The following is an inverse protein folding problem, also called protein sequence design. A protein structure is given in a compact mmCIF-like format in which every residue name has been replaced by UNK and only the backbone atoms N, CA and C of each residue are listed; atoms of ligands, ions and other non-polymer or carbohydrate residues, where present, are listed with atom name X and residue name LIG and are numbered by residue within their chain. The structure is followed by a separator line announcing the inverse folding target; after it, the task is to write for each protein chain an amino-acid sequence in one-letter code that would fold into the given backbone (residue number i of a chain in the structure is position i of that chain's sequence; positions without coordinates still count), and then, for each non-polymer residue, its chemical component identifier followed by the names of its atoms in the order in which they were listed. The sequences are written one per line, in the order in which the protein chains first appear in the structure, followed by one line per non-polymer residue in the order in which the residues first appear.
data_IF_120950526634
#
_entry.id   IF_120950526634
#
_cell.length_a   1.000
_cell.length_b   1.000
_cell.length_c   1.000
_cell.angle_alpha   90.00
_cell.angle_beta   90.00
_cell.angle_gamma   90.00
#
_symmetry.space_group_name_H-M   'P 1'
#
loop_
_entity.id
_entity.type
_entity.pdbx_description
1 polymer ?
#
# COMPACT_ATOMS: atom_id res chain seq x y z
N UNK A 1 -3.09 -4.00 7.93
CA UNK A 1 -1.61 -4.33 7.42
C UNK A 1 -1.35 -4.79 6.08
N UNK A 2 -1.05 -4.15 5.43
CA UNK A 2 -0.65 -4.74 3.96
C UNK A 2 0.28 -6.52 3.74
N UNK A 3 -0.60 -7.21 2.81
CA UNK A 3 -1.39 -7.07 1.71
C UNK A 3 -2.93 -6.55 2.03
N UNK A 4 -3.12 -6.32 3.62
CA UNK A 4 -4.83 -6.24 4.15
C UNK A 4 -4.97 -4.64 4.55
N UNK A 5 -5.89 -4.66 2.85
CA UNK A 5 -6.32 -2.66 3.36
C UNK A 5 -7.92 -2.77 4.15
N UNK A 6 -7.83 -2.17 4.59
CA UNK A 6 -9.09 -1.45 5.18
C UNK A 6 -9.77 -0.13 4.65
N UNK A 7 -10.57 -0.08 3.82
CA UNK A 7 -10.95 0.89 2.82
C UNK A 7 -11.60 2.08 3.98
N UNK A 8 -11.61 3.36 3.53
CA UNK A 8 -12.80 4.33 4.18
C UNK A 8 -14.01 3.94 4.35
N UNK A 9 -15.04 2.70 3.20
CA UNK A 9 -16.15 2.39 3.47
C UNK A 9 -16.14 1.05 4.29
N UNK A 10 -15.04 0.83 4.30
CA UNK A 10 -14.97 -0.59 5.56
C UNK A 10 -14.71 -1.76 5.00
N UNK A 11 -14.74 -1.91 3.50
CA UNK A 11 -14.07 -2.75 2.57
C UNK A 11 -12.85 -2.94 2.76
N UNK A 12 -12.71 -4.62 2.44
CA UNK A 12 -11.04 -5.47 3.03
C UNK A 12 -10.80 -6.02 2.12
N UNK A 13 -10.31 -5.88 0.74
CA UNK A 13 -9.54 -5.49 -0.42
C UNK A 13 -8.33 -6.33 -0.55
N UNK A 14 -7.40 -7.03 -1.24
CA UNK A 14 -6.06 -7.19 -0.68
C UNK A 14 -5.32 -7.22 -1.24
N UNK A 15 -3.80 -7.02 -1.56
CA UNK A 15 -2.88 -6.96 -3.15
C UNK A 15 -1.47 -7.78 -2.31
N UNK A 16 -1.48 -8.33 -3.18
CA UNK A 16 -0.42 -10.03 -2.96
C UNK A 16 0.63 -9.58 -4.06
N UNK A 17 0.53 -8.84 -5.15
CA UNK A 17 1.56 -8.82 -6.10
C UNK A 17 2.53 -7.66 -5.68
N UNK A 18 3.67 -7.85 -5.97
CA UNK A 18 5.29 -6.48 -6.07
C UNK A 18 4.63 -5.16 -7.12
N UNK A 19 5.17 -4.36 -6.58
CA UNK A 19 4.32 -2.95 -7.79
C UNK A 19 4.44 -1.91 -6.50
N UNK A 20 4.09 -0.79 -7.37
CA UNK A 20 3.47 0.05 -6.65
C UNK A 20 1.92 0.22 -7.07
N UNK A 21 1.39 0.68 -6.45
CA UNK A 21 0.02 0.88 -6.24
C UNK A 21 -0.51 2.61 -5.57
N UNK A 22 -1.50 2.75 -6.18
CA UNK A 22 -2.45 3.97 -5.72
C UNK A 22 -2.99 3.65 -4.31
N UNK A 23 -2.76 4.15 -3.13
CA UNK A 23 -3.66 3.55 -1.96
C UNK A 23 -4.45 5.44 -1.95
N UNK A 24 -4.14 6.67 -2.17
CA UNK A 24 -5.21 7.35 -2.58
C UNK A 24 -4.61 8.48 -3.74
N UNK A 25 -5.87 8.68 -4.52
CA UNK A 25 -5.68 9.30 -5.97
C UNK A 25 -6.51 9.94 -5.40
N UNK A 26 -6.51 11.46 -5.78
CA UNK A 26 -7.34 12.47 -5.77
C UNK A 26 -6.68 13.62 -6.65
N UNK A 27 -7.41 14.64 -7.31
CA UNK A 27 -6.94 16.03 -7.52
C UNK A 27 -5.52 16.35 -6.88
N UNK A 28 -5.90 16.48 -5.60
CA UNK A 28 -5.37 17.13 -4.55
C UNK A 28 -3.91 16.19 -3.83
N UNK A 29 -4.38 15.40 -3.51
CA UNK A 29 -3.69 14.39 -2.81
C UNK A 29 -3.41 13.40 -3.11
N UNK A 30 -2.33 12.18 -3.70
CA UNK A 30 -1.79 11.70 -4.20
C UNK A 30 -1.03 11.02 -3.00
N UNK A 31 -0.91 9.72 -3.17
CA UNK A 31 -0.74 8.41 -2.17
C UNK A 31 -0.13 7.00 -2.52
N UNK A 32 1.07 6.80 -2.76
CA UNK A 32 1.29 5.79 -3.25
C UNK A 32 2.12 4.30 -2.43
N UNK A 33 1.83 2.88 -2.52
CA UNK A 33 2.69 2.36 -2.20
C UNK A 33 3.22 1.36 -2.60
N UNK A 34 4.49 1.08 -2.10
CA UNK A 34 5.53 -0.10 -2.90
C UNK A 34 4.51 -1.25 -1.79
N UNK A 35 4.70 -2.32 -2.56
CA UNK A 35 5.12 -3.28 -2.27
C UNK A 35 6.01 -4.12 -2.69
N UNK A 36 6.87 -5.14 -1.90
CA UNK A 36 7.77 -6.35 -1.88
C UNK A 36 7.59 -7.14 -1.46
N UNK A 37 7.85 -8.55 -2.07
CA UNK A 37 8.01 -9.68 -1.37
C UNK A 37 8.81 -9.93 0.06
N UNK A 38 8.57 -10.61 0.47
CA UNK A 38 9.77 -10.62 2.04
C UNK A 38 9.79 -12.20 2.35
N UNK A 39 11.15 -12.34 2.58
CA UNK A 39 11.51 -14.15 3.02
C UNK A 39 10.66 -14.43 3.77
N UNK A 40 9.50 -13.72 4.88
CA UNK A 40 8.86 -14.22 5.70
C UNK A 40 7.15 -14.72 5.12
N UNK A 41 6.92 -13.62 3.99
CA UNK A 41 6.04 -14.11 3.03
C UNK A 41 5.76 -14.87 2.02
N UNK A 42 6.88 -16.03 2.04
CA UNK A 42 7.49 -16.76 0.78
C UNK A 42 7.76 -15.70 -0.45
N UNK A 43 7.59 -14.69 -0.47
CA UNK A 43 7.88 -13.87 -1.97
C UNK A 43 6.68 -13.58 -2.09
N UNK A 44 5.37 -13.45 -1.25
CA UNK A 44 4.10 -12.42 -1.15
C UNK A 44 3.98 -10.92 -0.95
N UNK A 45 4.12 -10.24 -1.40
CA UNK A 45 4.22 -8.42 -1.14
C UNK A 45 3.37 -8.11 0.15
N UNK A 46 4.58 -7.98 0.73
CA UNK A 46 3.76 -6.59 1.96
C UNK A 46 4.31 -5.04 1.72
N UNK A 47 3.90 -4.20 2.31
CA UNK A 47 4.42 -2.87 1.92
C UNK A 47 5.41 -2.36 2.40
N UNK A 48 6.54 -1.91 1.86
CA UNK A 48 7.76 -1.55 1.99
C UNK A 48 8.07 -0.29 2.20
N UNK A 49 7.18 0.74 1.17
CA UNK A 49 7.26 1.82 1.58
C UNK A 49 5.97 2.99 1.02
N UNK A 50 5.60 3.91 1.78
CA UNK A 50 4.45 4.89 1.10
C UNK A 50 5.44 6.16 1.08
N UNK A 51 4.74 6.23 0.28
CA UNK A 51 4.50 8.13 -0.82
C UNK A 51 3.85 8.83 -0.59
N UNK A 52 3.94 10.25 -0.33
CA UNK A 52 2.62 11.06 -0.07
C UNK A 52 3.66 12.21 -0.95
N UNK A 53 2.39 12.98 -1.68
CA UNK A 53 2.88 14.00 -2.38
C UNK A 53 1.86 14.30 -2.92
N UNK A 54 2.13 15.20 -4.25
CA UNK A 54 0.74 15.44 -4.97
C UNK A 54 0.80 17.40 -4.53
N UNK A 55 -0.38 18.40 -5.38
CA UNK A 55 -0.81 19.52 -5.28
C UNK A 55 -0.75 20.15 -3.98
N UNK A 56 -1.46 19.60 -2.89
CA UNK A 56 -1.54 19.87 -1.54
C UNK A 56 -0.39 19.98 -0.78
N UNK A 57 0.68 19.31 -1.80
CA UNK A 57 2.08 19.31 -0.75
C UNK A 57 3.02 20.17 -1.81
N UNK A 58 2.23 21.08 -2.43
CA UNK A 58 2.90 21.62 -3.51
C UNK A 58 4.63 21.43 -4.53
N UNK A 59 4.14 20.11 -4.50
CA UNK A 59 5.14 19.03 -5.43
C UNK A 59 6.23 18.77 -5.09
N UNK A 60 5.98 18.66 -3.43
CA UNK A 60 7.01 18.00 -2.41
C UNK A 60 6.35 16.17 -2.16
N UNK A 61 7.98 15.53 -2.23
CA UNK A 61 6.93 14.35 -1.77
C UNK A 61 7.77 13.70 -0.44
N UNK A 62 7.17 13.26 0.59
CA UNK A 62 7.79 12.29 1.83
C UNK A 62 7.56 10.82 1.49
N UNK A 63 9.26 10.29 1.70
CA UNK A 63 9.05 8.87 1.81
C UNK A 63 9.05 8.28 2.72
N UNK A 64 8.25 7.08 3.53
CA UNK A 64 8.47 6.73 4.48
C UNK A 64 8.85 4.90 4.12
N UNK A 65 10.14 4.29 4.87
CA UNK A 65 10.01 2.51 4.75
C UNK A 65 9.91 1.96 5.76
N UNK A 66 10.13 0.60 5.92
CA UNK A 66 11.00 0.00 6.34
C UNK A 66 11.66 0.50 7.07
N UNK A 67 12.24 -0.07 8.59
CA UNK A 67 13.56 0.06 9.03
C UNK A 67 14.52 -0.61 7.86
N UNK A 68 14.47 -1.84 7.55
CA UNK A 68 15.42 -2.12 6.40
C UNK A 68 15.46 -1.51 5.47
N UNK A 69 14.71 -0.50 5.08
CA UNK A 69 14.50 0.30 3.52
C UNK A 69 15.55 1.44 3.77
N UNK A 70 15.68 1.93 4.69
CA UNK A 70 16.78 3.14 4.99
C UNK A 70 15.75 4.25 5.84
N UNK A 71 15.94 5.76 5.50
CA UNK A 71 15.91 6.93 6.13
C UNK A 71 14.41 6.94 5.72
N UNK A 72 13.69 8.39 6.53
CA UNK A 72 12.85 8.52 5.88
C UNK A 72 13.14 9.85 5.06
N UNK A 73 12.68 10.26 3.67
CA UNK A 73 13.03 10.95 3.10
C UNK A 73 11.76 12.08 2.79
N UNK A 74 12.16 13.28 2.72
CA UNK A 74 11.63 14.28 1.84
C UNK A 74 12.61 15.42 1.12
N UNK A 75 12.09 15.57 -0.16
CA UNK A 75 12.72 15.85 -1.56
C UNK A 75 14.12 15.52 -1.72
N UNK A 76 14.62 14.10 -1.60
CA UNK A 76 15.92 13.52 -1.74
C UNK A 76 16.41 13.84 -0.53
N UNK A 77 16.24 14.50 0.49
CA UNK A 77 16.86 15.02 2.14
C UNK A 77 16.68 14.15 2.97
N UNK A 78 17.53 13.18 3.44
CA UNK A 78 17.11 12.27 5.30
C UNK A 78 16.84 13.45 5.76
N UNK A 79 15.55 13.01 6.63
CA UNK A 79 14.93 14.05 7.76
C UNK A 79 14.58 12.93 9.11
N UNK A 80 14.39 12.91 10.03
CA UNK A 80 13.92 12.48 11.18
C UNK A 80 15.14 11.41 11.75
N UNK A 81 16.33 11.95 11.83
CA UNK A 81 17.70 11.10 11.77
C UNK A 81 17.46 10.42 13.03
N UNK A 82 17.40 11.24 14.29
CA UNK A 82 17.06 11.28 15.54
C UNK A 82 15.95 10.82 16.20
N UNK A 83 15.77 9.72 17.22
CA UNK A 83 14.81 9.23 17.87
C UNK A 83 14.36 9.66 19.06
N UNK A 84 13.56 10.41 19.80
CA UNK A 84 12.74 10.93 18.85
C UNK A 84 13.18 12.15 18.01
N UNK A 85 12.10 12.37 17.04
CA UNK A 85 12.62 13.86 16.32
C UNK A 85 11.28 14.27 15.87
N UNK A 86 11.52 15.82 15.35
CA UNK A 86 10.26 16.35 14.89
C UNK A 86 11.02 17.03 13.28
N UNK A 87 10.36 17.19 12.67
CA UNK A 87 10.86 17.90 10.92
C UNK A 87 9.77 18.38 10.23
N UNK A 88 9.94 19.56 9.91
CA UNK A 88 8.76 21.02 9.68
C UNK A 88 9.03 20.98 8.42
N UNK A 89 7.73 20.78 7.59
CA UNK A 89 7.54 20.26 6.29
C UNK A 89 7.86 22.00 5.37
N UNK A 90 8.75 23.30 5.90
CA UNK A 90 8.12 24.75 5.57
C UNK A 90 7.19 25.21 5.43
N UNK A 91 6.20 25.22 6.61
CA UNK A 91 5.11 25.43 6.53
C UNK A 91 3.36 24.48 6.07
N UNK A 92 4.25 23.89 5.10
CA UNK A 92 2.87 22.77 4.71
C UNK A 92 2.93 21.47 5.60
N UNK A 93 3.11 21.28 6.74
CA UNK A 93 3.10 20.18 7.92
C UNK A 93 3.67 20.07 9.00
N UNK A 94 3.83 18.97 9.73
CA UNK A 94 4.64 18.83 10.69
C UNK A 94 4.96 17.12 10.31
N UNK A 95 6.18 16.55 10.57
CA UNK A 95 6.45 15.33 10.31
C UNK A 95 7.12 14.64 12.01
N UNK A 96 6.59 13.63 12.61
CA UNK A 96 6.91 13.47 13.81
C UNK A 96 7.77 11.91 14.14
N UNK A 97 8.39 11.14 14.63
CA UNK A 97 8.95 10.22 14.76
C UNK A 97 9.47 9.93 16.22
N UNK A 98 8.72 9.01 16.61
CA UNK A 98 8.55 8.37 17.91
C UNK A 98 8.04 7.24 18.43
N UNK A 99 7.75 6.85 19.26
CA UNK A 99 7.23 5.12 19.42
C UNK A 99 5.79 5.38 20.23
N UNK A 100 5.33 6.23 19.64
CA UNK A 100 3.76 6.69 19.88
C UNK A 100 2.60 6.21 19.14
N UNK A 101 1.55 5.87 19.41
CA UNK A 101 0.27 5.40 18.36
C UNK A 101 0.23 3.73 18.94
N UNK A 102 -1.40 4.07 18.46
CA UNK A 102 -2.34 2.98 18.37
C UNK A 102 -1.83 1.44 17.05
N UNK A 103 -1.80 0.48 17.74
CA UNK A 103 -1.53 -0.17 15.37
C UNK A 103 -2.58 -0.38 14.95
N UNK A 104 -2.38 -0.53 13.93
CA UNK A 104 -3.60 -0.68 13.02
C UNK A 104 -4.30 -1.89 13.13
N UNK A 105 -3.74 -2.79 13.69
CA UNK A 105 -4.31 -4.33 14.42
C UNK A 105 -3.83 -4.64 15.70
N UNK A 106 -4.50 -5.45 16.32
CA UNK A 106 -4.14 -5.69 17.49
C UNK A 106 -2.94 -7.02 17.92
N UNK A 107 -1.99 -7.30 16.93
CA UNK A 107 -1.66 -7.97 16.78
C UNK A 107 0.09 -7.88 17.58
N UNK A 108 0.20 -6.65 18.12
CA UNK A 108 1.66 -6.20 18.34
C UNK A 108 2.26 -5.27 19.05
N UNK A 109 1.35 -5.66 20.42
CA UNK A 109 1.71 -5.32 21.83
C UNK A 109 3.05 -5.46 22.24
N UNK A 110 4.04 -5.48 22.06
CA UNK A 110 5.09 -6.57 22.88
C UNK A 110 6.21 -5.61 22.21
N UNK A 111 6.47 -4.81 21.06
CA UNK A 111 7.53 -4.14 20.40
C UNK A 111 7.93 -2.81 20.46
N UNK A 112 8.75 -2.06 20.66
CA UNK A 112 9.51 -1.06 20.19
C UNK A 112 9.07 -0.55 19.04
N UNK A 113 7.77 0.42 19.19
CA UNK A 113 7.10 1.02 18.16
C UNK A 113 8.08 2.34 17.37
N UNK A 114 8.82 2.18 16.04
CA UNK A 114 9.13 3.07 15.42
C UNK A 114 8.17 3.55 14.61
N UNK A 115 7.37 4.73 14.59
CA UNK A 115 6.16 5.56 14.39
C UNK A 115 6.60 7.03 13.67
N UNK A 116 6.04 7.04 12.46
CA UNK A 116 6.35 8.01 11.39
C UNK A 116 5.35 8.96 11.67
N UNK A 117 4.37 9.95 12.14
CA UNK A 117 3.37 10.99 12.45
C UNK A 117 3.39 12.15 11.09
N UNK A 118 2.11 12.17 10.62
CA UNK A 118 2.42 13.11 9.22
C UNK A 118 0.85 13.98 9.89
N UNK A 119 0.92 15.57 10.03
CA UNK A 119 0.10 16.27 10.24
C UNK A 119 0.25 16.97 9.16
N UNK A 120 -0.34 16.86 7.64
CA UNK A 120 -0.52 17.28 6.17
C UNK A 120 -1.34 18.40 6.33
N UNK A 121 -1.55 19.15 5.15
CA UNK A 121 -2.72 20.11 4.61
C UNK A 121 -3.99 19.39 4.57
N UNK A 122 -5.15 20.03 4.33
CA UNK A 122 -6.54 19.61 3.92
C UNK A 122 -6.90 18.32 4.86
N UNK A 123 -5.99 18.53 6.52
CA UNK A 123 -6.53 17.37 7.68
C UNK A 123 -6.23 15.97 7.35
N UNK A 124 -5.22 15.98 6.31
CA UNK A 124 -4.54 14.69 5.79
C UNK A 124 -3.59 14.22 6.91
N UNK A 125 -3.68 13.28 7.62
CA UNK A 125 -3.10 12.61 9.12
C UNK A 125 -3.05 11.29 8.44
N UNK A 126 -1.21 10.96 8.19
CA UNK A 126 -0.51 9.76 7.73
C UNK A 126 0.14 9.21 9.09
N UNK A 127 -0.37 8.17 9.49
CA UNK A 127 0.87 7.07 11.17
C UNK A 127 1.23 6.50 10.11
N UNK A 128 2.50 5.91 10.01
CA UNK A 128 3.17 4.69 9.50
C UNK A 128 3.76 4.04 11.04
N UNK A 129 4.04 2.47 10.68
CA UNK A 129 4.49 2.02 11.80
C UNK A 129 5.45 0.89 10.82
N UNK A 130 6.93 2.03 11.20
CA UNK A 130 7.67 1.39 10.62
C UNK A 130 8.48 -0.29 11.39
N UNK A 131 8.27 -1.20 10.73
CA UNK A 131 9.47 -2.46 11.24
C UNK A 131 9.94 -3.31 10.93
N UNK A 132 10.78 -3.82 10.89
CA UNK A 132 12.00 -4.44 10.14
C UNK A 132 11.99 -4.20 8.57
N UNK A 133 11.30 -4.83 8.26
CA UNK A 133 10.85 -5.94 6.78
C UNK A 133 8.91 -5.59 6.37
N UNK A 134 8.94 -4.53 7.09
CA UNK A 134 7.16 -4.03 6.04
C UNK A 134 6.91 -3.01 6.64
N UNK A 135 5.88 -2.46 6.89
CA UNK A 135 5.27 -1.04 6.88
C UNK A 135 3.84 -1.30 7.33
N UNK A 136 3.38 -0.71 8.63
CA UNK A 136 2.00 -0.48 8.71
C UNK A 136 1.64 0.67 8.63
N UNK A 137 0.00 1.45 7.76
CA UNK A 137 -0.38 2.91 7.89
C UNK A 137 -1.19 2.77 7.92
N UNK A 138 -1.89 4.06 8.57
CA UNK A 138 -3.65 4.77 8.63
C UNK A 138 -3.60 5.96 8.18
N UNK A 139 -4.24 6.08 7.67
CA UNK A 139 -4.70 7.52 7.00
C UNK A 139 -6.08 7.86 7.47
N UNK A 140 -5.50 9.15 7.91
CA UNK A 140 -7.43 9.67 8.12
C UNK A 140 -7.47 10.69 7.64
N UNK A 141 -8.43 11.31 6.44
CA UNK A 141 -8.53 12.61 5.68
C UNK A 141 -10.19 12.73 5.79
N UNK A 142 -10.32 13.86 5.38
CA UNK A 142 -11.81 14.24 4.84
C UNK A 142 -11.59 13.10 3.21
N UNK A 143 -13.08 13.27 2.80
CA UNK A 143 -12.81 12.22 1.30
C UNK A 143 -13.01 14.16 0.59
N UNK A 144 -11.93 13.32 -0.91
CA UNK A 144 -11.38 14.31 -1.86
C UNK A 144 -12.58 13.92 -2.92
N UNK A 145 -13.10 15.18 -3.74
CA UNK A 145 -13.68 15.02 -5.08
C UNK A 145 -12.98 13.45 -5.80
N UNK A 146 -13.41 13.10 -6.80
CA UNK A 146 -12.76 12.03 -7.45
C UNK A 146 -11.82 11.01 -6.49
N UNK A 147 -12.19 10.91 -5.31
CA UNK A 147 -10.73 9.98 -4.69
C UNK A 147 -11.07 8.40 -4.78
N UNK A 148 -9.68 8.39 -5.27
CA UNK A 148 -10.05 6.36 -5.16
C UNK A 148 -8.33 5.73 -5.22
N UNK A 149 -8.21 4.45 -5.37
CA UNK A 149 -7.44 3.98 -4.57
C UNK A 149 -7.49 2.64 -3.84
N UNK A 150 -6.46 1.72 -3.11
CA UNK A 150 -6.20 1.00 -2.60
C UNK A 150 -7.42 1.23 -1.02
N UNK A 151 -7.37 2.53 -0.67
CA UNK A 151 -8.35 2.94 0.72
C UNK A 151 -9.77 3.19 0.22
N UNK A 152 -10.24 3.15 -1.37
CA UNK A 152 -11.68 3.18 -1.77
C UNK A 152 -12.02 4.72 -2.19
N UNK A 153 -12.95 4.94 -2.58
CA UNK A 153 -13.85 5.90 -2.98
C UNK A 153 -14.21 7.20 -2.19
N UNK A 154 -14.62 6.27 -0.78
CA UNK A 154 -14.84 7.15 0.33
C UNK A 154 -16.65 7.55 0.20
N UNK A 155 -17.18 7.13 -0.29
CA UNK A 155 -19.02 7.30 -1.16
C UNK A 155 -19.41 6.75 0.04
N UNK A 156 -19.74 5.65 1.24
CA UNK A 156 -19.90 5.08 2.12
C UNK A 156 -20.65 3.94 1.42
N UNK A 157 -20.59 3.37 0.38
CA UNK A 157 -20.51 2.02 -0.21
C UNK A 157 -19.71 1.26 -0.10
N UNK A 158 -19.53 0.52 0.31
CA UNK A 158 -18.02 -0.85 0.40
C UNK A 158 -18.31 -1.78 -0.56
N UNK A 159 -19.40 -1.72 -1.14
CA UNK A 159 -19.20 -2.59 -2.20
C UNK A 159 -18.64 -2.75 -3.77
N UNK A 160 -18.65 -1.40 -3.98
CA UNK A 160 -17.67 -0.72 -5.04
C UNK A 160 -15.80 -0.69 -4.27
N UNK A 161 -15.58 -1.24 -3.27
CA UNK A 161 -14.30 -0.96 -3.30
C UNK A 161 -13.64 -2.97 -2.97
N UNK A 162 -13.99 -3.46 -3.71
CA UNK A 162 -12.81 -4.98 -4.45
C UNK A 162 -12.02 -4.85 -4.56
N UNK A 163 -11.04 -5.63 -4.60
CA UNK A 163 -9.81 -5.24 -5.09
C UNK A 163 -9.83 -5.19 -6.77
N UNK A 164 -10.46 -5.79 -7.31
CA UNK A 164 -10.58 -5.81 -8.75
C UNK A 164 -11.83 -4.78 -8.97
N UNK A 165 -12.19 -3.71 -8.84
CA UNK A 165 -13.11 -2.74 -8.89
C UNK A 165 -12.16 -1.39 -8.83
N UNK A 166 -11.29 -1.62 -7.35
CA UNK A 166 -10.64 -0.70 -7.50
C UNK A 166 -9.42 -0.47 -8.71
N UNK A 167 -8.76 -1.69 -9.02
CA UNK A 167 -7.60 -1.62 -10.40
C UNK A 167 -8.42 -1.22 -11.71
N UNK A 168 -9.82 -1.68 -11.60
CA UNK A 168 -10.30 -1.38 -12.91
C UNK A 168 -10.46 0.47 -12.71
N UNK A 169 -10.88 1.29 -12.02
CA UNK A 169 -10.43 2.32 -12.04
C UNK A 169 -9.66 3.26 -11.74
N UNK A 170 -8.25 2.86 -11.20
CA UNK A 170 -6.90 3.30 -11.00
C UNK A 170 -5.92 2.32 -11.81
N UNK A 171 -6.02 1.24 -12.10
CA UNK A 171 -5.11 0.63 -12.57
C UNK A 171 -4.53 -0.41 -11.50
N UNK A 172 -4.17 -1.54 -11.77
CA UNK A 172 -3.13 -2.75 -10.78
C UNK A 172 -1.97 -1.99 -10.55
N UNK A 173 -1.64 -1.21 -10.90
CA UNK A 173 0.06 -0.55 -10.96
C UNK A 173 -0.19 0.99 -11.24
N UNK A 174 0.55 1.69 -10.46
CA UNK A 174 1.02 3.21 -10.87
C UNK A 174 1.80 3.50 -12.13
N UNK A 175 1.20 4.12 -13.35
CA UNK A 175 2.30 4.39 -14.10
C UNK A 175 3.53 5.20 -13.97
N UNK A 176 4.51 4.42 -14.66
CA UNK A 176 5.75 5.30 -14.87
C UNK A 176 6.24 6.53 -14.60
N UNK A 177 4.96 7.21 -15.91
CA UNK A 177 4.99 8.47 -15.37
C UNK A 177 4.40 9.55 -14.63
N UNK A 178 3.45 8.87 -14.14
CA UNK A 178 2.98 9.21 -12.50
C UNK A 178 3.45 9.05 -10.71
N UNK A 179 4.73 8.50 -10.84
CA UNK A 179 4.99 7.72 -9.80
C UNK A 179 6.02 8.57 -9.13
N UNK A 180 5.77 8.85 -7.99
CA UNK A 180 5.81 9.54 -6.52
C UNK A 180 7.46 9.04 -6.32
N UNK A 181 7.86 7.88 -6.35
CA UNK A 181 9.37 7.03 -6.18
C UNK A 181 10.16 7.46 -7.04
N UNK A 182 11.09 8.12 -7.05
CA UNK A 182 12.46 8.32 -8.01
C UNK A 182 13.16 7.53 -8.76
N UNK A 183 12.60 6.18 -8.88
CA UNK A 183 12.61 5.09 -9.57
C UNK A 183 11.70 3.95 -9.29
N UNK A 184 11.15 3.12 -10.40
CA UNK A 184 10.46 2.06 -10.25
C UNK A 184 11.02 0.82 -9.66
N UNK A 185 10.43 0.16 -8.62
CA UNK A 185 10.46 -1.07 -8.40
C UNK A 185 10.46 -2.43 -9.37
N UNK A 186 11.15 -3.23 -9.47
CA UNK A 186 11.04 -4.43 -10.91
C UNK A 186 10.78 -5.24 -10.11
N UNK A 187 9.00 -5.64 -10.63
CA UNK A 187 8.63 -6.44 -9.64
C UNK A 187 8.79 -7.71 -9.75
N UNK A 188 8.83 -8.62 -8.45
CA UNK A 188 9.26 -10.20 -8.99
C UNK A 188 8.47 -11.21 -9.00
N UNK A 189 8.09 -11.72 -9.70
CA UNK A 189 7.12 -13.39 -9.43
C UNK A 189 8.28 -14.43 -8.81
N UNK A 190 7.49 -14.06 -7.59
CA UNK A 190 8.15 -15.18 -6.44
C UNK A 190 7.37 -16.59 -7.08
N UNK A 191 8.26 -17.69 -6.14
CA UNK A 191 7.54 -19.16 -6.90
C UNK A 191 5.90 -19.21 -6.11
N UNK A 192 5.65 -19.12 -4.85
CA UNK A 192 4.46 -18.06 -4.49
C UNK A 192 3.48 -17.86 -5.02
N UNK A 193 3.76 -16.87 -5.86
CA UNK A 193 2.76 -16.13 -6.85
C UNK A 193 2.49 -17.05 -8.14
N UNK A 194 3.77 -17.67 -8.69
CA UNK A 194 3.38 -18.53 -9.65
C UNK A 194 2.40 -19.94 -9.45
N UNK A 195 3.08 -20.27 -8.29
CA UNK A 195 1.76 -20.95 -8.05
C UNK A 195 0.38 -20.96 -7.74
N UNK A 196 0.39 -19.85 -7.12
CA UNK A 196 -0.69 -19.19 -6.73
C UNK A 196 -1.98 -18.75 -8.49
N UNK A 197 -1.10 -18.65 -9.19
CA UNK A 197 -1.17 -18.29 -10.70
C UNK A 197 -2.01 -19.88 -11.00
N UNK A 198 -1.11 -20.48 -11.25
CA UNK A 198 -1.35 -21.85 -11.67
C UNK A 198 -2.64 -22.66 -11.14
N UNK A 199 -3.04 -22.01 -9.94
CA UNK A 199 -4.02 -22.64 -9.01
C UNK A 199 -5.40 -21.92 -9.68
N UNK A 200 -5.14 -20.65 -9.93
CA UNK A 200 -6.08 -19.74 -10.42
C UNK A 200 -6.51 -20.40 -11.77
N UNK A 201 -5.45 -20.47 -12.62
CA UNK A 201 -6.11 -21.19 -13.73
C UNK A 201 -6.39 -22.59 -13.64
N UNK A 202 -6.75 -23.00 -12.77
CA UNK A 202 -7.67 -24.26 -12.68
C UNK A 202 -9.27 -23.56 -12.21
N UNK A 203 -9.55 -22.84 -11.77
CA UNK A 203 -11.01 -21.76 -11.51
C UNK A 203 -11.15 -21.18 -13.02
N UNK A 204 -11.78 -21.77 -13.81
CA UNK A 204 -12.17 -21.92 -15.95
C UNK A 204 -12.79 -20.56 -15.82
N UNK A 205 -14.07 -20.61 -14.80
CA UNK A 205 -14.64 -18.78 -14.33
C UNK A 205 -13.64 -17.79 -14.42
N UNK A 206 -12.98 -17.48 -13.14
CA UNK A 206 -12.26 -16.78 -12.52
C UNK A 206 -11.09 -16.47 -13.32
N UNK A 207 -10.63 -17.47 -13.94
CA UNK A 207 -9.20 -17.36 -14.78
C UNK A 207 -9.41 -16.33 -15.63
N UNK A 208 -10.80 -16.92 -16.89
CA UNK A 208 -10.81 -16.29 -18.07
C UNK A 208 -11.65 -14.75 -17.98
N UNK A 209 -11.73 -14.10 -16.41
CA UNK A 209 -12.43 -13.54 -16.33
C UNK A 209 -10.71 -12.33 -16.32
N UNK A 210 -10.00 -12.98 -15.62
CA UNK A 210 -8.92 -12.50 -15.36
C UNK A 210 -7.82 -12.16 -16.83
N UNK A 211 -7.88 -13.36 -17.33
CA UNK A 211 -7.37 -12.97 -18.52
C UNK A 211 -7.90 -12.24 -19.64
N UNK A 212 -9.29 -11.35 -19.59
CA UNK A 212 -9.77 -10.47 -20.01
C UNK A 212 -9.88 -9.11 -19.65
N UNK A 213 -9.41 -8.91 -18.38
CA UNK A 213 -9.24 -7.74 -18.00
C UNK A 213 -7.70 -7.56 -17.21
N UNK A 214 -6.93 -8.64 -17.70
CA UNK A 214 -5.28 -8.08 -17.38
C UNK A 214 -4.20 -8.16 -17.81
N UNK A 215 -4.60 -8.38 -18.94
CA UNK A 215 -3.50 -8.48 -20.44
C UNK A 215 -2.00 -8.91 -20.02
N UNK A 216 -2.60 -9.97 -19.44
CA UNK A 216 -0.97 -10.90 -19.03
C UNK A 216 -0.61 -10.11 -17.62
N UNK A 217 -0.89 -8.50 -16.72
CA UNK A 217 0.05 -8.27 -15.97
C UNK A 217 -0.58 -8.98 -14.90
N UNK A 218 0.25 -9.93 -14.18
CA UNK A 218 0.27 -10.81 -12.74
C UNK A 218 -0.27 -10.01 -11.55
N UNK A 219 0.18 -8.90 -11.95
CA UNK A 219 -0.16 -8.10 -10.08
C UNK A 219 -2.41 -8.32 -10.88
N UNK A 220 -2.62 -7.90 -11.59
CA UNK A 220 -4.30 -8.19 -12.10
C UNK A 220 -4.70 -9.34 -11.86
N UNK A 221 -3.78 -10.66 -11.98
CA UNK A 221 -4.13 -11.69 -12.49
C UNK A 221 -4.53 -12.38 -10.66
N UNK A 222 -3.69 -11.97 -9.97
CA UNK A 222 -3.19 -11.97 -8.42
C UNK A 222 -5.15 -11.63 -7.72
N UNK A 223 -4.83 -10.04 -7.83
CA UNK A 223 -5.94 -9.57 -7.35
C UNK A 223 -7.68 -10.07 -8.00
N UNK A 224 -7.60 -10.51 -9.27
CA UNK A 224 -8.84 -10.75 -9.59
C UNK A 224 -9.00 -12.40 -8.94
N UNK A 225 -7.88 -13.15 -9.02
CA UNK A 225 -8.15 -14.48 -8.40
C UNK A 225 -8.06 -14.45 -6.75
N UNK A 226 -7.69 -13.61 -6.06
CA UNK A 226 -7.24 -13.97 -4.40
C UNK A 226 -7.47 -12.58 -4.13
N UNK A 227 -7.79 -11.08 -4.35
CA UNK A 227 -7.79 -10.06 -3.69
C UNK A 227 -9.61 -10.21 -2.79
N UNK A 228 -9.85 -10.64 -2.63
CA UNK A 228 -11.21 -11.28 -1.67
C UNK A 228 -11.04 -12.08 -0.77
N UNK A 229 -9.56 -12.69 -0.87
CA UNK A 229 -9.06 -13.69 -0.23
C UNK A 229 -7.63 -13.28 1.02
N UNK A 230 -8.44 -13.17 2.63
CA UNK A 230 -7.62 -12.59 3.22
C UNK A 230 -6.36 -13.49 3.90
N UNK A 231 -6.20 -14.53 3.44
CA UNK A 231 -5.39 -16.11 3.78
C UNK A 231 -4.88 -16.24 2.69
N UNK A 232 -4.55 -15.89 1.23
CA UNK A 232 -4.12 -16.02 -0.05
C UNK A 232 -3.08 -17.10 0.86
N UNK A 233 -1.81 -16.93 1.01
CA UNK A 233 -1.00 -18.17 2.02
C UNK A 233 -1.21 -19.22 2.36
N UNK A 234 -2.24 -18.90 3.25
CA UNK A 234 -2.78 -20.28 4.18
C UNK A 234 -3.10 -21.23 3.08
N UNK A 235 -4.72 -20.47 1.72
CA UNK A 235 -5.37 -21.54 1.17
C UNK A 235 -3.70 -22.17 -0.04
N UNK A 236 -3.06 -20.93 -0.50
CA UNK A 236 -1.72 -21.82 -1.00
C UNK A 236 -1.69 -22.98 -0.59
N UNK A 237 -1.03 -23.07 0.95
CA UNK A 237 0.04 -23.77 1.82
C UNK A 237 -1.44 -25.58 1.99
N UNK A 238 -2.40 -24.78 1.94
CA UNK A 238 -3.29 -26.24 1.93
C UNK A 238 -3.55 -26.77 0.16
N UNK A 239 -3.12 -26.40 -0.71
CA UNK A 239 -2.83 -27.03 -1.98
C UNK A 239 -1.83 -27.28 -2.42
N UNK A 240 -0.24 -27.59 -1.40
CA UNK A 240 0.48 -27.62 -1.49
C UNK A 240 2.23 -27.09 -1.82
N UNK A 241 1.24 -25.86 -1.84
CA UNK A 241 2.99 -24.75 -1.71
C UNK A 241 3.86 -24.86 -0.29
#
# INVERSE_FOLDING_TARGET
GDPHVRTFDGARPNFYAEGEEWIVRSEQVWIQGRYKGTKWTKGLAATNKLAVGGPFLRGRVIVVGTLDAGAVVVDDQEVLTDFPSTYSLAGLGTLRYNGQGDLPDDAAGVWDKKVVHMDLPLGVQVTVFRWKNYVDFRIKMPAQPGQDGACGTANSDPSDDTAEAIQSRVGAQVAPNELLFKRPTVPRTSDAVKHLIAICQRKAATFARAQQECNQNKACIMNVCYGSNSHALRFAKSMGL
#
